data_IF_605609894537
#
_entry.id   IF_605609894537
#
_cell.length_a   1.000
_cell.length_b   1.000
_cell.length_c   1.000
_cell.angle_alpha   90.00
_cell.angle_beta   90.00
_cell.angle_gamma   90.00
#
_symmetry.space_group_name_H-M   'P 1'
#
loop_
_entity.id
_entity.type
_entity.pdbx_description
1 polymer ?
#
# COMPACT_ATOMS: atom_id res chain seq x y z
N UNK A 1 -14.27 8.11 6.90
CA UNK A 1 -15.76 6.82 6.42
C UNK A 1 -15.63 5.76 6.79
N UNK A 2 -14.06 5.18 6.32
CA UNK A 2 -13.20 3.94 6.66
C UNK A 2 -12.77 4.09 8.32
N UNK A 3 -12.92 3.89 9.22
CA UNK A 3 -11.40 4.08 9.91
C UNK A 3 -10.52 3.82 10.19
N UNK A 4 -10.30 2.39 9.49
CA UNK A 4 -9.23 2.16 9.10
C UNK A 4 -8.22 2.62 7.83
N UNK A 5 -8.99 3.25 7.33
CA UNK A 5 -8.36 3.83 6.11
C UNK A 5 -8.04 4.69 6.43
N UNK A 6 -8.81 5.95 6.78
CA UNK A 6 -8.32 7.00 7.36
C UNK A 6 -7.25 7.54 8.59
N UNK A 7 -6.68 6.32 9.35
CA UNK A 7 -6.01 5.99 9.83
C UNK A 7 -4.69 5.65 9.60
N UNK A 8 -4.67 4.83 8.29
CA UNK A 8 -3.52 4.28 6.75
C UNK A 8 -3.02 5.99 6.97
N UNK A 9 -3.64 6.59 5.91
CA UNK A 9 -3.42 7.93 5.35
C UNK A 9 -2.25 8.90 5.96
N UNK A 10 -2.01 8.97 7.08
CA UNK A 10 -1.09 9.73 7.45
C UNK A 10 0.52 9.00 7.70
N UNK A 11 -0.02 7.62 7.50
CA UNK A 11 1.36 6.66 8.03
C UNK A 11 2.03 6.52 6.23
N UNK A 12 0.98 6.65 5.19
CA UNK A 12 1.41 5.87 4.24
C UNK A 12 1.96 7.92 3.25
N UNK A 13 1.33 8.76 3.74
CA UNK A 13 2.03 9.95 3.25
C UNK A 13 3.49 10.27 4.22
N UNK A 14 3.65 9.51 5.21
CA UNK A 14 4.96 9.60 5.83
C UNK A 14 6.20 8.71 4.84
N UNK A 15 5.28 7.70 5.21
CA UNK A 15 6.41 6.63 4.40
C UNK A 15 6.22 6.97 3.08
N UNK A 16 5.85 7.61 1.90
CA UNK A 16 6.32 8.47 0.49
C UNK A 16 7.00 9.16 0.59
N UNK A 17 7.03 9.95 1.51
CA UNK A 17 7.92 11.05 1.69
C UNK A 17 9.50 10.78 2.52
N UNK A 18 9.50 9.55 3.27
CA UNK A 18 10.75 8.83 3.70
C UNK A 18 11.23 8.09 2.53
N UNK A 19 10.41 7.56 1.40
CA UNK A 19 11.09 6.23 1.07
C UNK A 19 11.02 6.85 -0.63
N UNK A 20 10.59 7.99 -0.64
CA UNK A 20 10.95 8.29 -2.15
C UNK A 20 11.86 7.80 -2.93
N UNK A 21 12.99 7.94 -2.69
CA UNK A 21 14.43 7.53 -3.78
C UNK A 21 13.99 6.06 -3.22
N UNK A 22 13.66 5.49 -2.95
CA UNK A 22 13.85 3.80 -2.79
C UNK A 22 12.52 2.98 -3.23
N UNK A 23 11.91 3.19 -2.88
CA UNK A 23 10.19 2.97 -3.63
C UNK A 23 9.47 4.07 -4.02
N UNK A 24 8.19 3.51 -4.70
CA UNK A 24 6.94 4.44 -5.13
C UNK A 24 5.82 4.01 -4.12
N UNK A 25 5.51 4.41 -3.73
CA UNK A 25 3.93 4.48 -2.93
C UNK A 25 2.86 5.04 -3.15
N UNK A 26 2.28 4.36 -3.81
CA UNK A 26 0.84 4.59 -4.46
C UNK A 26 -0.44 4.53 -3.36
N UNK A 27 -0.83 5.88 -2.93
CA UNK A 27 -2.44 5.86 -2.23
C UNK A 27 -3.46 6.25 -3.06
N UNK A 28 -4.47 5.39 -3.10
CA UNK A 28 -5.84 5.37 -4.12
C UNK A 28 -6.96 5.16 -3.58
N UNK A 29 -7.61 5.93 -3.73
CA UNK A 29 -9.00 5.38 -3.75
C UNK A 29 -9.63 4.96 -4.63
N UNK A 30 -10.30 3.73 -4.10
CA UNK A 30 -10.67 2.77 -5.42
C UNK A 30 -11.99 3.47 -5.27
N UNK A 31 -12.44 4.04 -4.61
CA UNK A 31 -13.72 4.36 -4.69
C UNK A 31 -14.45 5.19 -5.98
N UNK A 32 -13.21 6.22 -6.32
CA UNK A 32 -13.46 7.18 -6.98
C UNK A 32 -12.87 6.19 -8.58
N UNK A 33 -11.65 5.13 -7.98
CA UNK A 33 -11.02 4.97 -9.61
C UNK A 33 -11.49 3.04 -9.33
N UNK A 34 -12.47 3.34 -9.57
CA UNK A 34 -13.27 1.93 -9.13
C UNK A 34 -12.89 0.92 -10.38
N UNK A 35 -12.16 0.85 -11.47
CA UNK A 35 -11.15 0.24 -12.45
C UNK A 35 -9.92 -0.36 -12.34
N UNK A 36 -9.81 0.25 -11.07
CA UNK A 36 -8.65 -0.11 -10.57
C UNK A 36 -8.65 -1.13 -9.32
N UNK A 37 -9.83 -0.97 -8.79
CA UNK A 37 -10.39 -1.79 -7.75
C UNK A 37 -10.76 -3.20 -8.93
N UNK A 38 -11.21 -3.14 -9.81
CA UNK A 38 -11.48 -4.38 -10.56
C UNK A 38 -9.86 -4.99 -10.94
N UNK A 39 -9.21 -4.31 -11.33
CA UNK A 39 -7.65 -4.35 -12.35
C UNK A 39 -6.71 -5.34 -11.20
N UNK A 40 -7.14 -4.67 -10.29
CA UNK A 40 -6.14 -5.39 -8.99
C UNK A 40 -7.48 -6.10 -8.22
N UNK A 41 -8.46 -6.97 -8.27
CA UNK A 41 -9.19 -7.59 -7.62
C UNK A 41 -9.72 -7.39 -6.06
N UNK A 42 -9.26 -5.95 -5.83
CA UNK A 42 -9.63 -4.89 -4.31
C UNK A 42 -11.87 -5.36 -4.07
N UNK A 43 -11.51 -6.44 -3.09
CA UNK A 43 -13.05 -6.45 -2.86
C UNK A 43 -13.29 -5.82 -1.40
N UNK A 44 -12.47 -5.64 -0.52
CA UNK A 44 -12.09 -5.27 0.82
C UNK A 44 -11.18 -3.93 0.95
N UNK A 45 -11.42 -3.07 1.48
CA UNK A 45 -10.82 -2.10 1.84
C UNK A 45 -10.61 -1.87 3.45
N UNK A 46 -9.27 -1.43 3.92
CA UNK A 46 -7.60 -1.06 2.76
C UNK A 46 -7.41 -2.60 2.67
N UNK A 47 -6.41 -2.68 1.40
CA UNK A 47 -5.48 -3.04 1.37
C UNK A 47 -4.73 -2.58 0.27
N UNK A 48 -3.21 -3.38 0.90
CA UNK A 48 -1.84 -3.23 0.06
C UNK A 48 -1.23 -4.10 -0.77
N UNK A 49 -0.86 -3.63 -1.76
CA UNK A 49 -0.28 -4.96 -2.67
C UNK A 49 1.07 -4.20 -3.32
N UNK A 50 1.90 -4.80 -2.64
CA UNK A 50 3.31 -5.02 -2.70
C UNK A 50 3.65 -5.18 -4.61
N UNK A 51 4.72 -4.55 -5.16
CA UNK A 51 5.07 -4.64 -6.31
C UNK A 51 6.48 -4.98 -6.24
N UNK A 52 7.13 -6.04 -7.05
CA UNK A 52 8.85 -5.40 -7.54
C UNK A 52 9.12 -4.88 -8.83
N UNK A 53 10.78 -4.82 -8.88
CA UNK A 53 10.99 -3.80 -10.28
C UNK A 53 10.61 -4.20 -11.48
N UNK A 54 9.69 -5.52 -11.55
CA UNK A 54 9.07 -5.92 -12.77
C UNK A 54 7.62 -5.91 -12.92
N UNK A 55 7.24 -5.32 -12.08
CA UNK A 55 5.62 -5.11 -11.75
C UNK A 55 4.66 -6.26 -11.11
N UNK A 56 5.24 -7.09 -10.98
CA UNK A 56 4.82 -8.62 -10.82
C UNK A 56 4.05 -8.18 -8.71
N UNK A 57 3.17 -8.69 -8.84
CA UNK A 57 2.88 -8.82 -7.61
C UNK A 57 3.41 -9.68 -6.07
N UNK A 58 4.27 -9.42 -5.65
CA UNK A 58 5.09 -10.44 -4.67
C UNK A 58 4.56 -10.19 -3.27
N UNK A 59 3.30 -9.79 -2.59
CA UNK A 59 2.86 -9.44 -1.95
C UNK A 59 1.58 -8.71 -1.69
N UNK A 60 0.38 -9.22 -0.98
CA UNK A 60 -0.87 -8.71 -0.42
C UNK A 60 -0.99 -8.56 0.64
N UNK A 61 -1.65 -7.54 1.40
CA UNK A 61 -2.55 -7.62 2.62
C UNK A 61 -3.58 -6.69 2.57
N UNK A 62 -4.48 -7.76 3.87
CA UNK A 62 -5.96 -6.43 3.49
C UNK A 62 -6.27 -6.50 4.97
N UNK A 63 -6.86 -5.35 4.95
CA UNK A 63 -6.85 -4.66 6.69
C UNK A 63 -5.81 -3.48 7.02
N UNK A 64 -5.95 -2.98 8.07
CA UNK A 64 -5.14 -2.14 8.78
C UNK A 64 -3.74 -2.76 8.83
N UNK A 65 -2.39 -2.10 8.50
CA UNK A 65 -1.17 -2.55 8.21
C UNK A 65 -0.43 -1.58 8.85
N UNK A 66 0.19 -1.54 10.06
CA UNK A 66 0.94 -0.86 10.96
C UNK A 66 2.60 -0.30 9.78
N UNK A 67 2.98 0.89 10.09
CA UNK A 67 3.96 1.51 9.33
C UNK A 67 5.02 0.47 9.53
N UNK A 68 5.06 0.08 11.14
CA UNK A 68 6.41 -0.88 11.19
C UNK A 68 6.37 -2.45 10.40
N UNK A 69 5.18 -2.86 10.61
CA UNK A 69 5.02 -3.99 9.87
C UNK A 69 4.76 -3.87 8.36
N UNK A 70 4.77 -2.75 7.81
CA UNK A 70 4.82 -1.92 6.17
C UNK A 70 6.58 -1.88 5.97
N UNK A 71 7.40 -1.63 7.42
CA UNK A 71 8.88 -1.24 6.67
C UNK A 71 9.38 -2.36 6.69
N UNK A 72 8.86 -3.31 7.84
CA UNK A 72 9.81 -4.92 8.32
C UNK A 72 9.26 -5.44 6.70
N UNK A 73 8.23 -5.15 5.85
CA UNK A 73 7.94 -6.16 4.53
C UNK A 73 8.44 -5.62 3.69
N UNK A 74 8.69 -4.11 3.99
CA UNK A 74 9.89 -3.76 2.48
C UNK A 74 10.96 -3.77 2.66
N UNK A 75 11.26 -3.88 3.76
CA UNK A 75 13.04 -4.40 4.24
C UNK A 75 13.09 -5.99 3.65
N UNK A 76 12.28 -6.75 4.09
CA UNK A 76 11.76 -8.66 3.77
C UNK A 76 11.93 -8.20 1.85
N UNK A 77 11.60 -7.45 1.52
CA UNK A 77 11.52 -7.26 -0.25
C UNK A 77 12.74 -6.64 -0.39
N UNK A 78 13.63 -6.08 0.01
CA UNK A 78 15.09 -5.48 0.07
C UNK A 78 15.14 -4.47 -0.50
N UNK A 79 13.76 -3.41 0.41
CA UNK A 79 14.11 -1.85 0.11
C UNK A 79 14.41 -1.51 1.20
N UNK A 80 15.70 -0.88 1.22
CA UNK A 80 16.26 -0.42 2.18
C UNK A 80 16.87 1.04 2.75
#
# INVERSE_FOLDING_TARGET
GCVPCDMMAPILEELQMSLKEKCTILFTDVRIYQVLSARYQISNIPTQVFFDREGIEVFRHTGFFSKEEILDKLAELGVD
#
